data_IF_308544774081
#
_entry.id   IF_308544774081
#
_cell.length_a   1.000
_cell.length_b   1.000
_cell.length_c   1.000
_cell.angle_alpha   90.00
_cell.angle_beta   90.00
_cell.angle_gamma   90.00
#
_symmetry.space_group_name_H-M   'P 1'
#
loop_
_entity.id
_entity.type
_entity.pdbx_description
1 polymer ?
#
# COMPACT_ATOMS: atom_id res chain seq x y z
N UNK A 1 15.79 -7.47 -12.22
CA UNK A 1 14.07 -8.04 -11.81
C UNK A 1 13.38 -8.80 -12.65
N UNK A 2 14.43 -9.91 -12.99
CA UNK A 2 14.27 -10.72 -14.66
C UNK A 2 13.47 -12.00 -13.56
N UNK A 3 13.67 -12.55 -12.41
CA UNK A 3 13.96 -13.66 -12.02
C UNK A 3 12.21 -13.92 -11.54
N UNK A 4 11.67 -13.02 -10.93
CA UNK A 4 10.28 -13.28 -10.68
C UNK A 4 9.80 -13.34 -11.98
N UNK A 5 9.52 -12.63 -13.04
CA UNK A 5 9.18 -13.09 -14.36
C UNK A 5 9.14 -14.45 -15.14
N UNK A 6 10.21 -14.99 -14.79
CA UNK A 6 10.57 -16.16 -15.40
C UNK A 6 9.90 -17.46 -14.35
N UNK A 7 10.09 -16.88 -13.26
CA UNK A 7 9.43 -18.08 -12.41
C UNK A 7 7.97 -17.78 -12.46
N UNK A 8 7.12 -16.85 -12.81
CA UNK A 8 5.81 -16.72 -13.15
C UNK A 8 5.11 -17.88 -14.42
N UNK A 9 5.83 -17.67 -15.87
CA UNK A 9 5.94 -18.72 -16.38
C UNK A 9 6.07 -19.90 -16.03
N UNK A 10 7.13 -19.87 -16.15
CA UNK A 10 7.57 -21.82 -15.66
C UNK A 10 6.36 -22.18 -14.68
N UNK A 11 5.82 -21.09 -14.01
CA UNK A 11 4.45 -21.49 -13.22
C UNK A 11 3.07 -22.08 -13.95
N UNK A 12 3.14 -20.96 -14.67
CA UNK A 12 2.07 -21.10 -15.72
C UNK A 12 2.15 -22.84 -16.64
N UNK A 13 2.75 -22.41 -16.79
CA UNK A 13 3.38 -23.54 -17.70
C UNK A 13 3.42 -25.46 -17.31
N UNK A 14 3.87 -24.84 -16.02
CA UNK A 14 3.50 -26.33 -15.34
C UNK A 14 2.29 -26.75 -15.23
N UNK A 15 1.49 -25.18 -14.70
CA UNK A 15 -0.03 -25.63 -14.01
C UNK A 15 -0.67 -26.21 -15.41
N UNK A 16 -0.60 -25.53 -16.63
CA UNK A 16 -1.11 -26.32 -18.10
C UNK A 16 -1.19 -27.77 -18.25
N UNK A 17 0.43 -27.98 -18.23
CA UNK A 17 0.67 -29.34 -18.72
C UNK A 17 -0.02 -30.32 -17.21
N UNK A 18 -0.02 -29.77 -16.17
CA UNK A 18 -0.49 -30.65 -15.08
C UNK A 18 -2.25 -30.78 -15.22
N UNK A 19 -2.71 -30.61 -16.71
CA UNK A 19 -4.01 -30.52 -17.05
C UNK A 19 -4.96 -29.64 -15.95
N UNK A 20 -4.58 -28.23 -15.24
CA UNK A 20 -5.35 -27.42 -14.72
C UNK A 20 -5.74 -26.47 -15.87
N UNK A 21 -6.97 -26.05 -15.79
CA UNK A 21 -7.42 -24.79 -16.90
C UNK A 21 -6.90 -23.59 -16.61
N UNK A 22 -6.88 -22.68 -17.42
CA UNK A 22 -6.10 -21.37 -17.67
C UNK A 22 -6.71 -20.33 -16.42
N UNK A 23 -8.18 -20.35 -15.99
CA UNK A 23 -8.42 -19.73 -15.20
C UNK A 23 -8.18 -20.27 -13.71
N UNK A 24 -8.11 -21.61 -13.72
CA UNK A 24 -8.22 -22.16 -12.23
C UNK A 24 -6.05 -21.88 -12.07
N UNK A 25 -5.26 -21.62 -13.15
CA UNK A 25 -4.66 -21.35 -12.79
C UNK A 25 -3.54 -19.80 -12.69
N UNK A 26 -4.63 -18.92 -13.16
CA UNK A 26 -4.34 -17.90 -12.76
C UNK A 26 -5.10 -17.51 -11.44
N UNK A 27 -6.16 -17.80 -10.73
CA UNK A 27 -6.45 -17.63 -9.61
C UNK A 27 -5.97 -18.70 -8.67
N UNK A 28 -5.24 -19.59 -8.83
CA UNK A 28 -4.60 -20.68 -7.46
C UNK A 28 -2.97 -19.82 -7.72
N UNK A 29 -2.63 -19.65 -8.47
CA UNK A 29 -0.78 -19.67 -8.65
C UNK A 29 -0.76 -18.44 -9.13
N UNK A 30 -1.11 -17.79 -10.17
CA UNK A 30 -0.59 -16.63 -10.62
C UNK A 30 -0.73 -15.57 -8.72
N UNK A 31 -2.34 -15.42 -9.03
CA UNK A 31 -2.86 -13.75 -8.15
C UNK A 31 -2.06 -14.48 -6.98
N UNK A 32 -1.98 -15.32 -6.32
CA UNK A 32 -1.87 -15.29 -4.70
C UNK A 32 0.03 -14.79 -4.56
N UNK A 33 0.67 -15.02 -5.72
CA UNK A 33 2.04 -14.85 -5.84
C UNK A 33 2.32 -13.97 -6.36
N UNK A 34 1.44 -12.93 -6.99
CA UNK A 34 1.99 -11.45 -7.46
C UNK A 34 0.90 -10.65 -6.48
N UNK A 35 0.05 -11.14 -5.44
CA UNK A 35 -0.71 -10.69 -4.70
C UNK A 35 0.17 -9.57 -3.38
N UNK A 36 1.17 -10.58 -2.83
CA UNK A 36 2.16 -9.85 -2.34
C UNK A 36 3.29 -9.02 -2.80
N UNK A 37 3.29 -8.77 -4.02
CA UNK A 37 3.56 -7.35 -4.66
C UNK A 37 2.58 -6.86 -4.75
N UNK A 38 1.47 -7.18 -5.07
CA UNK A 38 0.60 -6.00 -5.45
C UNK A 38 0.14 -5.27 -4.12
N UNK A 39 0.18 -5.95 -2.85
CA UNK A 39 0.15 -5.38 -1.57
C UNK A 39 1.30 -4.01 -1.08
N UNK A 40 2.41 -4.47 -1.54
CA UNK A 40 3.56 -3.76 -1.45
C UNK A 40 3.51 -2.28 -2.10
N UNK A 41 3.15 -3.14 -3.29
CA UNK A 41 2.88 -1.15 -4.33
C UNK A 41 1.95 -0.28 -3.85
N UNK A 42 0.45 -0.89 -3.66
CA UNK A 42 -0.47 -0.73 -3.06
C UNK A 42 -0.13 0.47 -1.59
N UNK A 43 0.78 -0.04 -0.57
CA UNK A 43 1.28 0.42 0.80
C UNK A 43 2.32 2.01 0.14
N UNK A 44 2.64 1.56 -1.04
CA UNK A 44 3.57 2.26 -1.68
C UNK A 44 2.58 3.66 -2.26
N UNK A 45 1.93 3.33 -3.14
CA UNK A 45 0.83 4.43 -3.63
C UNK A 45 0.34 4.70 -2.43
N UNK A 46 -0.38 4.28 -1.65
CA UNK A 46 -1.10 4.46 -0.29
C UNK A 46 -0.67 6.11 0.32
N UNK A 47 1.09 5.89 0.76
CA UNK A 47 1.59 6.58 1.23
C UNK A 47 1.71 7.60 -0.09
N UNK A 48 2.49 7.37 -0.51
CA UNK A 48 2.37 8.73 -1.80
C UNK A 48 1.04 9.27 -1.96
N UNK A 49 -0.80 8.85 -1.64
CA UNK A 49 -1.65 9.24 -1.36
C UNK A 49 -1.70 10.19 -0.64
N UNK A 50 -1.39 9.83 0.75
CA UNK A 50 -1.41 10.20 1.72
C UNK A 50 -0.86 11.28 2.36
N UNK A 51 0.46 11.55 1.60
CA UNK A 51 1.22 12.84 1.71
C UNK A 51 0.92 13.99 0.44
N UNK A 52 -0.23 13.65 -0.35
CA UNK A 52 -0.42 14.21 -1.53
C UNK A 52 -1.39 15.45 -0.18
N UNK A 53 -1.16 17.09 -1.04
CA UNK A 53 -1.99 17.83 -0.09
C UNK A 53 -2.15 18.98 -1.54
N UNK A 54 -1.38 18.74 -2.26
CA UNK A 54 -2.08 19.93 -3.48
C UNK A 54 -3.24 19.88 -4.42
N UNK A 55 -3.52 18.63 -4.41
CA UNK A 55 -4.73 18.15 -5.37
C UNK A 55 -5.87 18.72 -4.37
N UNK A 56 -5.77 17.98 -2.79
CA UNK A 56 -6.73 17.70 -1.94
C UNK A 56 -7.39 20.07 -1.27
N UNK A 57 -6.10 20.66 -1.69
CA UNK A 57 -6.27 21.69 -1.71
C UNK A 57 -7.18 22.47 -2.64
N UNK A 58 -7.25 21.96 -3.66
CA UNK A 58 -7.10 22.31 -5.13
C UNK A 58 -9.07 22.43 -5.24
N UNK A 59 -9.49 21.05 -4.69
CA UNK A 59 -10.82 20.35 -4.43
C UNK A 59 -11.50 20.64 -3.28
N UNK A 60 -10.68 21.25 -2.38
CA UNK A 60 -10.94 21.85 -0.78
C UNK A 60 -12.68 22.21 -0.70
N UNK A 61 -13.60 22.64 -0.45
CA UNK A 61 -14.96 23.39 0.35
C UNK A 61 -14.89 23.14 1.93
N UNK A 62 -15.82 23.63 2.16
CA UNK A 62 -15.90 23.90 3.57
C UNK A 62 -16.40 22.72 4.26
N UNK A 63 -17.44 21.57 3.27
CA UNK A 63 -17.35 20.35 3.94
C UNK A 63 -16.64 19.10 3.49
N UNK A 64 -15.86 19.22 2.91
CA UNK A 64 -14.85 17.86 2.42
C UNK A 64 -12.99 18.39 2.81
N UNK A 65 -13.04 18.94 3.94
CA UNK A 65 -11.94 19.37 4.86
C UNK A 65 -11.04 17.99 5.20
N UNK A 66 -10.29 17.83 4.66
CA UNK A 66 -9.19 16.86 4.96
C UNK A 66 -7.90 17.41 5.90
N UNK A 67 -7.51 15.94 6.43
CA UNK A 67 -6.42 16.49 7.19
C UNK A 67 -4.69 17.34 6.75
N UNK A 68 -4.95 16.52 5.23
CA UNK A 68 -3.75 17.80 4.51
C UNK A 68 -3.91 18.92 4.44
N UNK A 69 -5.04 19.08 4.16
CA UNK A 69 -5.31 21.29 4.16
C UNK A 69 -5.30 21.47 5.43
N UNK A 70 -5.71 20.73 6.32
CA UNK A 70 -5.90 21.56 8.06
C UNK A 70 -4.20 22.02 8.28
N UNK A 71 -3.15 21.32 7.91
CA UNK A 71 -1.75 21.35 7.98
C UNK A 71 -1.30 22.78 7.11
N UNK A 72 -2.10 22.84 6.14
CA UNK A 72 -1.68 24.16 5.33
C UNK A 72 -2.80 25.39 5.99
N UNK A 73 -3.81 25.51 6.32
CA UNK A 73 -4.55 26.64 6.42
C UNK A 73 -3.60 26.71 8.36
N UNK A 74 -3.15 26.15 9.23
CA UNK A 74 -2.08 26.34 10.47
C UNK A 74 -0.71 27.07 9.96
N UNK A 75 -0.33 26.74 8.86
CA UNK A 75 0.78 27.22 8.38
C UNK A 75 0.58 28.67 7.16
N UNK A 76 -0.55 28.75 7.03
CA UNK A 76 -0.88 30.21 6.55
C UNK A 76 -1.51 31.29 7.86
N UNK A 77 -2.30 30.90 8.95
CA UNK A 77 -2.33 31.22 9.95
C UNK A 77 -1.02 31.79 10.83
N UNK A 78 0.21 31.19 10.42
CA UNK A 78 1.84 31.33 11.24
C UNK A 78 1.64 29.98 12.43
N UNK A 79 0.92 29.43 13.10
CA UNK A 79 0.51 28.96 14.08
C UNK A 79 1.91 27.69 13.65
N UNK A 80 2.97 27.65 13.79
CA UNK A 80 4.23 26.62 13.97
C UNK A 80 4.31 25.73 14.60
N UNK A 81 4.01 25.91 15.81
CA UNK A 81 4.18 24.92 17.18
C UNK A 81 2.67 23.52 16.63
N UNK A 82 1.38 24.40 16.11
CA UNK A 82 0.54 23.52 16.09
C UNK A 82 0.38 22.72 14.83
N UNK A 83 1.46 23.58 13.46
CA UNK A 83 1.67 22.79 12.21
C UNK A 83 2.83 21.65 12.79
N UNK A 84 3.76 21.74 13.22
CA UNK A 84 4.79 20.91 14.00
C UNK A 84 3.94 19.72 14.56
N UNK A 85 3.05 20.43 15.60
CA UNK A 85 2.66 18.67 16.30
C UNK A 85 1.58 18.11 15.72
N UNK A 86 1.19 18.54 14.39
CA UNK A 86 0.16 17.82 13.60
C UNK A 86 1.45 17.17 12.35
N UNK A 87 2.07 17.70 11.99
CA UNK A 87 3.38 16.87 11.46
C UNK A 87 3.87 15.65 12.41
N UNK A 88 3.79 15.98 13.73
CA UNK A 88 4.63 14.76 14.30
C UNK A 88 3.53 13.98 14.51
N UNK A 89 2.10 14.27 14.51
CA UNK A 89 0.83 12.78 14.54
C UNK A 89 1.09 12.65 13.62
N UNK A 90 1.14 12.83 12.13
CA UNK A 90 0.74 12.64 11.11
C UNK A 90 1.90 11.49 10.64
N UNK A 91 3.34 11.74 11.32
CA UNK A 91 3.87 10.75 11.11
C UNK A 91 4.27 9.73 11.81
N UNK A 92 3.52 9.82 13.04
CA UNK A 92 3.33 8.65 13.85
C UNK A 92 2.20 7.51 13.53
N UNK A 93 1.12 8.17 12.70
CA UNK A 93 -0.30 7.52 12.64
C UNK A 93 0.87 6.85 11.44
N UNK A 94 1.36 7.25 10.24
CA UNK A 94 1.55 6.41 9.58
C UNK A 94 2.35 5.38 9.83
N UNK A 95 3.75 5.81 10.05
CA UNK A 95 4.76 4.66 10.76
C UNK A 95 3.36 3.45 11.58
N UNK A 96 2.89 3.54 12.80
CA UNK A 96 2.32 2.72 13.20
C UNK A 96 1.10 1.57 12.27
N UNK A 97 0.86 2.67 11.10
CA UNK A 97 -0.30 2.11 9.90
C UNK A 97 0.66 0.81 9.44
N UNK A 98 2.06 1.12 8.41
CA UNK A 98 2.38 0.76 7.50
C UNK A 98 3.46 -0.17 8.89
N UNK A 99 3.62 -0.02 9.87
CA UNK A 99 4.23 -0.56 10.63
C UNK A 99 4.03 -2.29 10.86
N UNK A 100 2.60 -1.73 11.68
CA UNK A 100 1.49 -3.08 11.30
C UNK A 100 1.17 -3.64 10.33
N UNK A 101 0.91 -3.13 9.58
CA UNK A 101 0.16 -3.95 8.02
C UNK A 101 1.61 -4.61 7.89
N UNK A 102 3.14 -4.16 7.18
CA UNK A 102 4.37 -4.61 7.64
C UNK A 102 4.02 -6.15 8.71
N UNK A 103 4.01 -6.04 9.44
CA UNK A 103 4.10 -7.04 10.61
C UNK A 103 3.48 -8.06 10.71
N UNK A 104 1.81 -7.59 10.09
CA UNK A 104 1.09 -8.54 9.69
C UNK A 104 1.32 -9.54 8.69
N UNK A 105 1.72 -8.83 7.85
CA UNK A 105 2.62 -9.65 6.29
C UNK A 105 3.35 -10.38 6.23
N UNK A 106 4.24 -10.03 7.22
CA UNK A 106 5.64 -11.11 7.56
C UNK A 106 4.64 -12.43 8.48
N UNK A 107 3.73 -12.01 9.35
CA UNK A 107 3.35 -13.36 10.14
C UNK A 107 2.49 -13.79 9.10
N UNK A 108 1.98 -13.70 7.92
CA UNK A 108 1.08 -14.56 7.22
C UNK A 108 2.02 -15.16 6.15
N UNK A 109 3.32 -14.95 5.71
CA UNK A 109 4.18 -15.64 4.93
C UNK A 109 4.93 -16.34 6.09
N UNK A 110 4.84 -16.65 7.36
CA UNK A 110 5.68 -17.74 8.09
C UNK A 110 4.83 -18.90 8.42
N UNK A 111 3.09 -18.86 8.44
CA UNK A 111 2.48 -19.71 8.43
C UNK A 111 2.24 -20.32 7.17
N UNK A 112 2.00 -19.60 6.00
CA UNK A 112 2.26 -20.17 4.81
C UNK A 112 3.20 -21.21 4.27
N UNK A 113 4.24 -21.10 5.24
CA UNK A 113 5.16 -22.47 4.60
C UNK A 113 5.40 -23.53 5.73
N UNK A 114 4.70 -23.78 6.57
CA UNK A 114 4.36 -24.63 7.47
C UNK A 114 3.14 -25.61 7.57
N UNK A 115 2.55 -24.95 6.84
CA UNK A 115 1.45 -26.19 5.86
C UNK A 115 1.92 -26.96 4.41
#
# INVERSE_FOLDING_TARGET
NSVMIQVHRELEEAGRISGASAPRVLGKIVLPLIAAGILNSWIWIGMLSYREVTMALTLMTRSNVVISTVVWQFWGSGWIPQVSALGVILILFATVVVGTLRFALSRVGEIGSAT
#
